data_IF_935861718961
#
_entry.id   IF_935861718961
#
_cell.length_a   1.000
_cell.length_b   1.000
_cell.length_c   1.000
_cell.angle_alpha   90.00
_cell.angle_beta   90.00
_cell.angle_gamma   90.00
#
_symmetry.space_group_name_H-M   'P 1'
#
loop_
_entity.id
_entity.type
_entity.pdbx_description
1 polymer ?
#
# COMPACT_ATOMS: atom_id res chain seq x y z
N UNK A 1 -15.59 -5.61 -7.01
CA UNK A 1 -15.55 -4.25 -8.03
C UNK A 1 -14.78 -4.81 -9.66
N UNK A 2 -15.62 -4.55 -10.44
CA UNK A 2 -15.35 -4.88 -11.44
C UNK A 2 -14.11 -4.15 -12.34
N UNK A 3 -13.63 -4.32 -13.31
CA UNK A 3 -13.07 -3.41 -14.13
C UNK A 3 -13.38 -2.28 -14.72
N UNK A 4 -14.75 -2.35 -15.39
CA UNK A 4 -15.92 -1.07 -15.82
C UNK A 4 -16.30 -0.32 -14.73
N UNK A 5 -15.97 -0.46 -13.28
CA UNK A 5 -15.89 0.53 -12.12
C UNK A 5 -14.60 1.41 -12.14
N UNK A 6 -13.79 1.33 -13.02
CA UNK A 6 -12.83 1.81 -13.16
C UNK A 6 -12.90 2.87 -13.95
N UNK A 7 -13.68 4.08 -13.27
CA UNK A 7 -14.20 5.54 -13.84
C UNK A 7 -13.16 6.74 -13.59
N UNK A 8 -12.40 7.18 -14.02
CA UNK A 8 -11.93 8.84 -12.92
C UNK A 8 -12.85 9.77 -12.54
N UNK A 9 -12.57 10.37 -11.42
CA UNK A 9 -13.60 11.00 -11.17
C UNK A 9 -13.30 12.73 -11.26
N UNK A 10 -12.09 12.66 -12.52
CA UNK A 10 -11.58 14.21 -12.85
C UNK A 10 -11.40 15.05 -11.80
N UNK A 11 -10.65 14.69 -10.96
CA UNK A 11 -9.77 15.49 -9.73
C UNK A 11 -9.08 16.62 -10.51
N UNK A 12 -9.22 17.61 -9.01
CA UNK A 12 -7.90 18.90 -9.70
C UNK A 12 -6.65 18.45 -9.38
N UNK A 13 -6.49 17.15 -8.67
CA UNK A 13 -5.07 16.86 -8.61
C UNK A 13 -4.51 16.32 -9.79
N UNK A 14 -2.96 16.06 -9.58
CA UNK A 14 -2.89 15.11 -10.83
C UNK A 14 -1.04 14.39 -10.45
N UNK A 15 -0.75 13.57 -11.41
CA UNK A 15 0.79 13.00 -11.23
C UNK A 15 2.14 13.71 -10.10
N UNK A 16 1.79 15.23 -10.26
CA UNK A 16 3.11 15.86 -9.63
C UNK A 16 2.17 16.80 -8.24
N UNK A 17 1.12 16.75 -8.28
CA UNK A 17 0.46 17.22 -7.10
C UNK A 17 1.18 16.64 -5.61
N UNK A 18 1.75 17.22 -4.65
CA UNK A 18 2.05 16.96 -3.78
C UNK A 18 1.06 16.63 -2.43
N UNK A 19 1.25 15.87 -1.56
CA UNK A 19 0.80 15.35 -0.41
C UNK A 19 0.01 16.87 0.62
N UNK A 20 1.26 17.84 0.72
CA UNK A 20 0.56 19.19 0.98
C UNK A 20 -0.67 19.24 0.68
N UNK A 21 -0.62 19.80 -1.40
CA UNK A 21 -2.05 20.49 -1.79
C UNK A 21 -2.83 19.50 -1.60
N UNK A 22 -2.86 17.79 -1.52
CA UNK A 22 -4.10 17.28 -1.41
C UNK A 22 -4.58 17.71 0.00
N UNK A 23 -3.94 17.91 1.29
CA UNK A 23 -4.76 18.22 2.41
C UNK A 23 -4.69 19.58 2.63
N UNK A 24 -4.20 20.22 1.62
CA UNK A 24 -4.99 21.87 1.77
C UNK A 24 -5.82 21.87 2.21
N UNK A 25 -6.23 22.67 3.26
CA UNK A 25 -7.63 22.52 3.96
C UNK A 25 -8.21 21.70 4.69
N UNK A 26 -7.71 20.42 4.63
CA UNK A 26 -8.47 19.27 5.68
C UNK A 26 -8.18 19.59 7.22
N UNK A 27 -8.39 19.57 8.11
CA UNK A 27 -8.24 19.71 9.49
C UNK A 27 -8.77 17.91 9.71
N UNK A 28 -7.23 17.42 10.54
CA UNK A 28 -7.80 16.06 10.84
C UNK A 28 -7.26 15.95 12.23
N UNK A 29 -7.96 17.09 13.13
CA UNK A 29 -7.36 16.84 14.87
C UNK A 29 -8.69 15.96 15.33
N UNK A 30 -8.74 15.10 16.12
CA UNK A 30 -8.90 13.87 16.38
C UNK A 30 -8.97 12.27 15.16
N UNK A 31 -8.58 12.57 14.58
CA UNK A 31 -9.13 11.67 13.65
C UNK A 31 -7.50 10.78 14.17
N UNK A 32 -7.13 9.24 13.61
CA UNK A 32 -6.47 8.28 14.38
C UNK A 32 -5.69 7.31 13.09
N UNK A 33 -4.16 7.54 12.83
CA UNK A 33 -3.82 6.65 11.36
C UNK A 33 -3.24 5.78 12.00
N UNK A 34 -3.26 4.82 11.60
CA UNK A 34 -2.34 4.02 11.60
C UNK A 34 -1.12 3.40 9.99
N UNK A 35 0.18 3.98 9.97
CA UNK A 35 1.26 4.24 8.81
C UNK A 35 1.84 2.90 8.94
N UNK A 36 1.96 1.82 8.35
CA UNK A 36 3.23 0.60 8.32
C UNK A 36 3.99 1.47 7.36
N UNK A 37 4.96 1.12 8.02
CA UNK A 37 6.68 1.59 7.39
C UNK A 37 6.84 2.87 7.63
N UNK A 38 6.26 3.84 8.32
CA UNK A 38 5.85 5.59 8.13
C UNK A 38 7.02 5.70 8.80
N UNK A 39 8.48 5.45 8.65
CA UNK A 39 9.67 6.19 8.94
C UNK A 39 10.54 5.80 7.78
N UNK A 40 10.14 5.59 6.25
CA UNK A 40 11.04 5.61 5.65
C UNK A 40 10.12 6.22 4.37
N UNK A 41 10.66 6.58 3.29
CA UNK A 41 10.12 6.92 1.89
C UNK A 41 8.79 7.49 2.20
N UNK A 42 8.05 7.28 1.17
CA UNK A 42 6.90 7.51 0.79
C UNK A 42 5.50 7.22 2.44
N UNK A 43 5.57 6.06 3.72
CA UNK A 43 5.33 6.42 4.65
C UNK A 43 5.90 7.35 5.26
N UNK A 44 6.60 7.59 5.77
CA UNK A 44 7.14 8.92 6.48
C UNK A 44 6.99 10.01 6.28
N UNK A 45 6.93 10.37 4.54
CA UNK A 45 5.89 11.75 3.97
C UNK A 45 4.29 11.31 4.12
N UNK A 46 3.91 10.39 4.23
CA UNK A 46 2.41 10.08 4.56
C UNK A 46 1.95 10.91 6.00
N UNK A 47 3.35 10.00 7.10
CA UNK A 47 3.37 10.64 8.54
C UNK A 47 3.17 12.39 8.83
N UNK A 48 4.45 12.44 8.27
CA UNK A 48 4.30 14.47 8.24
C UNK A 48 3.00 15.16 7.46
N UNK A 49 2.49 14.80 6.44
CA UNK A 49 1.31 15.32 6.17
C UNK A 49 0.08 15.11 7.13
N UNK A 50 -0.20 13.64 7.06
CA UNK A 50 -1.39 13.30 8.65
C UNK A 50 -1.22 14.09 10.11
N UNK A 51 -0.04 14.00 10.34
CA UNK A 51 0.79 14.96 11.54
C UNK A 51 0.53 16.24 11.60
N UNK A 52 0.33 17.07 10.38
CA UNK A 52 0.87 18.24 10.11
C UNK A 52 -0.59 18.68 10.68
N UNK A 53 -1.17 17.87 9.80
CA UNK A 53 -2.94 18.43 10.39
C UNK A 53 -3.83 18.01 11.41
N UNK A 54 -2.64 17.69 12.34
CA UNK A 54 -3.79 16.94 13.65
C UNK A 54 -4.39 16.09 13.68
N UNK A 55 -3.57 15.00 12.87
CA UNK A 55 -3.84 13.45 13.29
C UNK A 55 -2.94 13.02 14.51
N UNK A 56 -3.95 12.20 14.72
CA UNK A 56 -2.64 10.90 15.81
C UNK A 56 -2.45 9.93 14.79
N UNK A 57 -1.11 10.27 15.00
CA UNK A 57 -0.68 8.87 13.73
C UNK A 57 0.46 8.07 14.39
N UNK A 58 -0.11 6.12 14.45
CA UNK A 58 0.74 5.67 15.16
C UNK A 58 1.58 4.94 14.20
N UNK A 59 2.85 4.55 14.25
CA UNK A 59 3.62 4.27 13.34
C UNK A 59 4.33 2.78 13.88
N UNK A 60 4.07 1.97 13.57
CA UNK A 60 4.64 0.57 13.89
C UNK A 60 5.98 0.18 13.06
N UNK A 61 6.60 -0.22 14.03
CA UNK A 61 8.25 -0.17 14.10
C UNK A 61 8.96 -1.41 13.74
N UNK A 62 9.72 -2.62 13.48
CA UNK A 62 10.48 -3.53 13.44
C UNK A 62 12.01 -3.11 13.85
N UNK A 63 12.08 -1.72 13.82
CA UNK A 63 13.91 -1.20 14.18
C UNK A 63 13.75 0.05 15.15
N UNK A 64 13.05 0.07 16.42
CA UNK A 64 13.13 1.71 17.22
C UNK A 64 13.99 2.45 17.10
N UNK A 65 15.38 2.18 17.19
CA UNK A 65 16.75 3.34 16.65
C UNK A 65 16.25 4.10 15.36
N UNK A 66 16.00 3.77 14.57
CA UNK A 66 16.10 3.97 12.96
C UNK A 66 14.51 4.40 13.00
N UNK A 67 13.51 4.21 13.18
CA UNK A 67 11.98 4.77 13.41
C UNK A 67 12.59 6.09 13.83
N UNK A 68 12.75 6.31 15.69
CA UNK A 68 13.13 7.26 16.31
C UNK A 68 14.18 8.35 15.45
N UNK A 69 15.07 8.02 14.70
CA UNK A 69 15.72 8.74 13.67
C UNK A 69 15.46 9.49 12.94
N UNK A 70 13.92 8.57 12.37
CA UNK A 70 13.57 9.04 10.85
C UNK A 70 12.57 10.29 11.38
N UNK A 71 11.67 10.29 12.62
CA UNK A 71 10.70 10.59 13.16
C UNK A 71 10.91 11.93 13.80
N UNK A 72 12.71 12.03 14.46
CA UNK A 72 12.86 13.08 15.56
C UNK A 72 12.50 14.57 14.89
N UNK A 73 12.67 14.52 13.49
CA UNK A 73 12.28 16.27 13.15
C UNK A 73 10.66 16.45 12.74
N UNK A 74 9.90 15.38 12.81
CA UNK A 74 8.60 15.01 12.13
C UNK A 74 7.69 15.77 14.01
N UNK A 75 6.74 17.10 13.32
CA UNK A 75 6.09 17.70 13.81
C UNK A 75 4.90 16.75 14.15
N UNK A 76 3.90 16.89 15.34
CA UNK A 76 2.56 16.10 15.33
C UNK A 76 2.55 15.30 16.53
N UNK A 77 0.95 14.94 16.43
CA UNK A 77 0.98 13.32 17.80
C UNK A 77 1.18 12.14 17.14
N UNK A 78 2.76 12.00 17.01
CA UNK A 78 3.57 10.68 16.45
C UNK A 78 3.42 9.82 17.62
N UNK A 79 3.28 8.39 17.77
CA UNK A 79 3.11 7.48 18.32
C UNK A 79 4.02 5.81 18.07
N UNK A 80 5.25 5.41 18.25
CA UNK A 80 5.85 4.16 17.89
C UNK A 80 5.52 3.26 18.16
N UNK A 81 4.97 2.00 18.12
CA UNK A 81 4.85 0.84 18.72
C UNK A 81 5.62 -0.53 17.96
N UNK A 82 5.49 -1.45 18.45
CA UNK A 82 6.60 -2.47 18.27
C UNK A 82 5.28 -3.40 17.15
N UNK A 83 5.88 -3.60 16.28
CA UNK A 83 5.15 -4.84 15.07
C UNK A 83 6.31 -5.03 13.92
N UNK A 84 6.58 -6.13 13.53
CA UNK A 84 7.14 -7.00 12.39
C UNK A 84 5.92 -7.64 11.15
N UNK A 85 5.78 -7.25 9.94
CA UNK A 85 4.95 -7.32 9.18
C UNK A 85 5.41 -9.15 8.97
N UNK A 86 6.69 -9.06 9.03
CA UNK A 86 6.88 -10.68 8.67
C UNK A 86 6.44 -11.63 9.77
N UNK A 87 6.22 -11.31 11.05
CA UNK A 87 6.00 -12.20 12.20
C UNK A 87 4.55 -11.59 12.32
N UNK A 88 3.42 -13.04 12.44
CA UNK A 88 1.94 -12.89 12.23
C UNK A 88 1.65 -12.49 13.92
N UNK A 89 2.73 -13.05 15.27
CA UNK A 89 2.51 -13.43 16.40
C UNK A 89 2.72 -11.51 16.84
N UNK A 90 3.23 -11.44 16.32
CA UNK A 90 4.36 -9.60 16.28
C UNK A 90 3.00 -8.31 15.95
N UNK A 91 2.19 -9.30 14.97
CA UNK A 91 1.06 -8.21 14.29
C UNK A 91 -0.18 -8.43 15.06
N UNK A 92 -0.52 -9.34 15.61
CA UNK A 92 -1.25 -9.84 16.71
C UNK A 92 -1.18 -9.27 17.70
N UNK A 93 -0.31 -8.85 18.72
CA UNK A 93 -0.02 -8.44 19.67
C UNK A 93 0.11 -6.79 19.54
N UNK A 94 0.67 -6.22 18.62
CA UNK A 94 0.59 -4.88 18.24
C UNK A 94 -1.35 -4.47 18.01
N UNK A 95 -2.11 -5.48 17.12
CA UNK A 95 -3.40 -4.88 17.33
C UNK A 95 -4.05 -5.28 18.63
N UNK A 96 -3.89 -5.87 19.12
CA UNK A 96 -4.83 -5.89 20.49
C UNK A 96 -4.57 -5.52 21.56
N UNK A 97 -3.34 -4.61 21.51
CA UNK A 97 -2.72 -3.64 22.27
C UNK A 97 -3.28 -2.57 22.10
N UNK A 98 -3.82 -1.87 20.61
CA UNK A 98 -4.28 -0.64 19.48
C UNK A 98 -5.73 -0.91 19.60
N UNK A 99 -6.17 -2.08 20.01
CA UNK A 99 -7.73 -2.34 20.13
C UNK A 99 -8.12 -2.47 21.53
N UNK A 100 -6.92 -1.94 22.38
CA UNK A 100 -7.23 -2.12 23.74
C UNK A 100 -7.21 -0.56 24.32
N UNK A 101 -6.49 0.19 23.75
CA UNK A 101 -6.38 1.54 24.16
C UNK A 101 -7.30 2.62 22.89
N UNK A 102 -7.46 2.26 22.23
CA UNK A 102 -8.62 2.94 21.21
C UNK A 102 -9.83 2.48 20.77
N UNK A 103 -10.43 3.26 20.40
CA UNK A 103 -12.22 3.48 20.03
C UNK A 103 -12.03 3.39 18.94
N UNK A 104 -11.29 4.19 18.10
CA UNK A 104 -11.79 4.30 16.73
C UNK A 104 -10.21 4.07 15.86
N UNK A 105 -10.42 4.15 14.65
CA UNK A 105 -9.37 3.88 13.67
C UNK A 105 -10.05 4.80 12.21
N UNK A 106 -9.39 5.94 11.64
CA UNK A 106 -10.24 6.84 10.86
C UNK A 106 -9.55 6.12 9.57
N UNK A 107 -7.93 6.13 9.38
CA UNK A 107 -7.11 5.85 8.64
C UNK A 107 -5.93 4.62 8.85
N UNK A 108 -5.99 3.16 8.20
CA UNK A 108 -5.08 2.53 8.02
C UNK A 108 -4.45 2.31 6.42
N UNK A 109 -3.15 2.90 6.55
CA UNK A 109 -2.46 3.17 5.45
C UNK A 109 -1.57 1.85 5.57
N UNK A 110 -1.74 0.62 4.89
CA UNK A 110 -0.87 -0.48 4.63
C UNK A 110 0.48 0.23 3.84
N UNK A 111 1.30 0.89 4.07
CA UNK A 111 2.50 1.10 3.27
C UNK A 111 3.57 0.58 3.46
N UNK A 112 4.38 -0.33 4.31
CA UNK A 112 5.39 -0.98 4.49
C UNK A 112 5.68 -1.77 2.95
N UNK A 113 6.27 -2.72 2.56
CA UNK A 113 6.99 -3.20 1.72
C UNK A 113 8.22 -3.78 1.44
N UNK A 114 8.41 -4.69 0.91
CA UNK A 114 9.92 -5.26 0.25
C UNK A 114 9.76 -5.45 -1.56
N UNK A 115 10.79 -5.24 -2.23
CA UNK A 115 10.59 -5.36 -3.22
C UNK A 115 11.87 -5.85 -4.10
N UNK A 116 11.79 -6.81 -4.79
CA UNK A 116 12.65 -7.36 -6.14
C UNK A 116 13.86 -8.15 -5.07
N UNK A 117 13.15 -8.82 -4.10
CA UNK A 117 14.42 -9.83 -2.73
C UNK A 117 14.36 -10.52 -3.33
N UNK A 118 15.87 -11.42 -2.94
CA UNK A 118 15.64 -12.60 -3.21
C UNK A 118 14.78 -13.80 -2.83
N UNK A 119 14.90 -14.88 -3.31
CA UNK A 119 13.89 -15.82 -2.38
C UNK A 119 14.37 -16.16 -0.96
N UNK A 120 13.12 -15.69 -0.40
CA UNK A 120 13.23 -15.90 0.96
C UNK A 120 12.02 -16.98 1.87
N UNK A 121 11.71 -17.06 2.91
CA UNK A 121 10.16 -17.42 3.62
C UNK A 121 10.52 -16.55 4.99
N UNK A 122 9.22 -16.13 5.17
CA UNK A 122 8.67 -15.48 6.41
C UNK A 122 7.28 -16.04 6.75
N UNK A 123 6.82 -15.91 8.16
CA UNK A 123 5.75 -16.61 8.77
C UNK A 123 5.79 -18.14 9.04
N UNK A 124 4.93 -18.85 8.33
CA UNK A 124 4.59 -19.90 8.08
C UNK A 124 5.09 -20.66 7.25
N UNK A 125 6.14 -20.17 6.51
CA UNK A 125 6.60 -20.42 5.50
C UNK A 125 6.38 -19.77 3.90
N UNK A 126 5.62 -18.95 3.76
CA UNK A 126 4.98 -18.00 2.84
C UNK A 126 6.59 -16.84 2.20
N UNK A 127 6.46 -17.44 1.00
CA UNK A 127 7.31 -16.15 -0.02
C UNK A 127 7.70 -15.01 0.64
N UNK A 128 8.20 -14.55 0.88
CA UNK A 128 8.78 -13.16 1.82
C UNK A 128 8.03 -11.82 0.81
N UNK A 129 7.63 -11.92 -0.02
CA UNK A 129 6.89 -10.49 -0.80
C UNK A 129 5.43 -10.82 -0.67
N UNK A 130 5.39 -11.59 -0.65
CA UNK A 130 3.60 -12.09 -0.39
C UNK A 130 3.10 -12.36 1.10
N UNK A 131 4.47 -12.88 1.55
CA UNK A 131 3.92 -12.53 3.36
C UNK A 131 4.54 -11.11 3.68
N UNK A 132 5.07 -10.64 3.57
CA UNK A 132 5.32 -9.03 4.06
C UNK A 132 4.39 -8.14 3.35
N UNK A 133 4.33 -8.57 2.44
CA UNK A 133 3.35 -7.31 1.77
C UNK A 133 1.91 -7.16 1.90
N UNK A 134 1.50 -8.42 1.89
CA UNK A 134 0.34 -9.01 1.43
C UNK A 134 -0.82 -9.89 3.04
N UNK A 135 -0.11 -10.70 3.65
CA UNK A 135 -0.12 -11.50 4.71
C UNK A 135 -0.05 -10.30 5.81
N UNK A 136 0.93 -10.06 5.99
CA UNK A 136 1.20 -9.39 7.49
C UNK A 136 0.19 -8.13 7.32
N UNK A 137 -0.31 -7.53 6.19
CA UNK A 137 -1.25 -6.45 6.48
C UNK A 137 -2.63 -6.99 6.63
N UNK A 138 -2.75 -8.14 5.81
CA UNK A 138 -3.64 -8.97 5.89
C UNK A 138 -4.44 -8.95 7.13
N UNK A 139 -3.41 -9.92 8.10
CA UNK A 139 -3.38 -10.22 9.32
C UNK A 139 -3.78 -8.63 10.15
N UNK A 140 -2.99 -7.72 10.03
CA UNK A 140 -3.56 -6.44 10.61
C UNK A 140 -5.04 -5.80 10.69
N UNK A 141 -5.06 -5.98 9.40
CA UNK A 141 -6.56 -5.37 9.21
C UNK A 141 -7.78 -6.13 9.74
N UNK A 142 -7.75 -8.02 9.56
CA UNK A 142 -8.35 -8.73 10.00
C UNK A 142 -8.38 -8.15 11.42
N UNK A 143 -7.11 -8.42 12.54
CA UNK A 143 -7.23 -7.94 13.72
C UNK A 143 -7.64 -6.96 14.38
N UNK A 144 -7.93 -5.64 13.43
CA UNK A 144 -7.99 -4.81 13.83
C UNK A 144 -9.59 -4.38 13.44
N UNK A 145 -10.62 -5.75 12.27
CA UNK A 145 -11.78 -5.19 11.78
C UNK A 145 -12.62 -4.82 13.02
N UNK A 146 -12.98 -4.71 14.06
CA UNK A 146 -13.53 -4.60 15.26
C UNK A 146 -13.54 -3.02 15.17
N UNK A 147 -12.24 -2.49 15.10
CA UNK A 147 -12.16 -0.47 14.87
C UNK A 147 -12.75 -0.31 13.52
N UNK A 148 -12.14 -0.50 12.43
CA UNK A 148 -12.82 -0.17 11.01
C UNK A 148 -14.60 -0.31 11.09
N UNK A 149 -14.88 -1.68 11.58
CA UNK A 149 -16.50 -1.46 11.19
C UNK A 149 -17.16 -0.50 12.66
N UNK A 150 -16.46 -0.09 13.20
CA UNK A 150 -16.73 0.83 14.55
C UNK A 150 -16.90 2.17 14.06
N UNK A 151 -15.48 2.55 13.08
CA UNK A 151 -15.44 3.94 12.58
C UNK A 151 -16.22 4.22 11.71
N UNK A 152 -16.78 5.70 11.63
CA UNK A 152 -17.47 6.07 10.58
C UNK A 152 -16.95 6.29 9.29
N UNK A 153 -16.43 6.03 8.43
CA UNK A 153 -16.28 6.83 7.20
C UNK A 153 -14.20 6.28 7.34
N UNK A 154 -14.17 5.05 7.83
CA UNK A 154 -13.08 4.85 7.78
C UNK A 154 -11.84 4.46 6.37
N UNK A 155 -11.42 4.60 6.34
CA UNK A 155 -10.42 4.51 5.31
C UNK A 155 -8.71 3.59 5.17
N UNK A 156 -9.02 2.56 4.42
CA UNK A 156 -7.78 2.13 4.59
C UNK A 156 -7.07 1.79 2.83
N UNK A 157 -6.30 2.15 3.10
CA UNK A 157 -5.41 2.32 1.38
C UNK A 157 -3.99 1.11 1.58
N UNK A 158 -3.90 0.71 0.60
CA UNK A 158 -3.26 -1.05 0.24
C UNK A 158 -2.43 0.02 -0.98
N UNK A 159 -1.25 0.10 -0.69
CA UNK A 159 0.03 -0.16 -1.23
C UNK A 159 0.24 -0.59 -2.67
N UNK A 160 -0.24 -0.93 -3.76
CA UNK A 160 -0.46 -1.74 -4.90
C UNK A 160 1.26 -0.97 -5.67
N UNK A 161 1.22 -0.85 -7.00
CA UNK A 161 2.08 -0.64 -7.86
C UNK A 161 1.69 -1.22 -9.14
N UNK A 162 2.51 -0.64 -10.15
CA UNK A 162 2.84 -1.12 -11.69
C UNK A 162 3.04 -2.37 -11.89
N UNK A 163 3.64 -3.12 -10.61
CA UNK A 163 3.96 -4.36 -10.28
C UNK A 163 3.27 -5.27 -10.16
N UNK A 164 1.60 -5.04 -9.96
CA UNK A 164 0.42 -6.13 -10.28
C UNK A 164 0.21 -6.58 -11.72
N UNK A 165 0.81 -6.03 -13.01
CA UNK A 165 1.32 -6.12 -14.19
C UNK A 165 2.38 -7.06 -14.90
N UNK A 166 2.96 -7.76 -13.84
CA UNK A 166 3.75 -8.43 -14.06
C UNK A 166 3.59 -10.14 -13.91
N UNK A 167 1.99 -9.68 -13.01
CA UNK A 167 2.10 -11.09 -12.07
C UNK A 167 0.20 -11.40 -11.38
N UNK A 168 -0.52 -12.21 -12.27
CA UNK A 168 -1.58 -12.23 -11.26
C UNK A 168 -1.30 -13.07 -9.95
N UNK A 169 -2.32 -13.50 -9.28
CA UNK A 169 -2.12 -14.16 -8.34
C UNK A 169 -1.69 -16.11 -9.22
N UNK A 170 -0.52 -16.40 -8.15
CA UNK A 170 -0.24 -17.78 -8.22
C UNK A 170 -0.85 -18.72 -7.72
N UNK A 171 -2.07 -19.33 -8.59
CA UNK A 171 -2.91 -19.80 -7.02
C UNK A 171 -2.33 -21.59 -7.24
N UNK A 172 -1.80 -22.06 -8.12
CA UNK A 172 -1.21 -23.55 -7.73
C UNK A 172 -0.29 -23.78 -7.43
N UNK A 173 0.94 -22.26 -7.37
CA UNK A 173 1.83 -22.34 -6.65
C UNK A 173 2.64 -21.07 -5.90
N UNK A 174 1.78 -20.26 -5.10
CA UNK A 174 1.73 -19.14 -4.29
C UNK A 174 3.27 -18.89 -4.12
N UNK A 175 3.86 -19.47 -3.57
CA UNK A 175 4.87 -19.62 -2.71
C UNK A 175 6.65 -20.17 -3.54
N UNK A 176 5.99 -20.80 -4.95
CA UNK A 176 7.68 -20.77 -5.60
C UNK A 176 7.98 -22.39 -5.29
N UNK A 177 7.29 -23.47 -4.58
CA UNK A 177 7.61 -24.44 -4.09
C UNK A 177 7.29 -25.46 -5.34
N UNK A 178 7.44 -25.19 -6.44
CA UNK A 178 7.54 -26.10 -7.82
C UNK A 178 8.07 -25.40 -8.72
N UNK A 179 8.04 -23.81 -8.88
CA UNK A 179 8.46 -23.16 -10.21
C UNK A 179 9.82 -22.22 -9.39
N UNK A 180 11.04 -22.22 -10.36
CA UNK A 180 11.95 -21.07 -10.31
C UNK A 180 11.64 -20.32 -9.65
N UNK A 181 12.23 -19.60 -8.80
CA UNK A 181 12.22 -18.11 -8.16
C UNK A 181 12.38 -17.38 -9.37
N UNK A 182 10.89 -15.98 -9.76
CA UNK A 182 11.36 -15.31 -9.96
C UNK A 182 10.72 -13.86 -9.33
N UNK A 183 11.65 -12.93 -8.51
CA UNK A 183 11.61 -11.67 -7.76
C UNK A 183 10.81 -11.29 -8.45
N UNK A 184 10.35 -10.22 -9.59
CA UNK A 184 9.88 -10.09 -9.55
C UNK A 184 8.05 -10.19 -10.08
N UNK A 185 8.33 -11.20 -10.46
CA UNK A 185 7.07 -11.87 -10.58
C UNK A 185 6.33 -12.48 -9.15
N UNK A 186 7.19 -12.51 -8.37
CA UNK A 186 6.87 -12.49 -6.70
C UNK A 186 6.18 -11.28 -6.02
N UNK A 187 7.21 -10.03 -6.52
CA UNK A 187 6.65 -8.64 -6.00
C UNK A 187 5.94 -7.98 -6.80
N UNK A 188 5.06 -8.94 -8.30
CA UNK A 188 3.87 -8.96 -9.11
C UNK A 188 2.65 -9.21 -8.50
N UNK A 189 2.97 -10.42 -7.70
CA UNK A 189 1.83 -11.28 -7.16
C UNK A 189 1.68 -10.48 -5.64
N UNK A 190 2.52 -10.04 -4.95
CA UNK A 190 2.44 -9.06 -4.00
C UNK A 190 1.08 -8.18 -4.24
N UNK A 191 1.44 -7.46 -5.53
CA UNK A 191 1.30 -6.26 -5.68
C UNK A 191 -0.23 -6.44 -6.26
N UNK A 192 -0.40 -7.79 -7.09
CA UNK A 192 -2.31 -8.02 -7.24
C UNK A 192 -2.84 -8.29 -6.15
N UNK A 193 -2.26 -9.18 -4.70
CA UNK A 193 -2.65 -8.78 -4.19
C UNK A 193 -3.73 -8.34 -3.13
N UNK A 194 -2.35 -7.18 -3.05
CA UNK A 194 -2.70 -5.87 -2.24
C UNK A 194 -4.23 -4.87 -2.51
N UNK A 195 -4.34 -5.43 -4.21
CA UNK A 195 -5.18 -4.95 -5.27
C UNK A 195 -6.83 -5.63 -4.71
N UNK A 196 -6.35 -6.71 -5.01
CA UNK A 196 -7.73 -7.41 -4.85
C UNK A 196 -7.86 -7.50 -3.31
N UNK A 197 -7.24 -7.46 -2.14
CA UNK A 197 -7.29 -7.19 -0.80
C UNK A 197 -8.14 -6.36 -0.78
N UNK A 198 -7.78 -4.99 -1.52
CA UNK A 198 -8.60 -3.46 -1.22
C UNK A 198 -9.98 -3.47 -1.49
N UNK A 199 -10.18 -4.79 -2.55
CA UNK A 199 -11.50 -4.73 -3.18
C UNK A 199 -12.16 -5.81 -2.32
N UNK A 200 -12.22 -6.92 -1.56
CA UNK A 200 -12.28 -7.57 -0.97
C UNK A 200 -12.80 -7.26 0.39
N UNK A 201 -11.90 -6.42 1.30
CA UNK A 201 -12.43 -5.62 1.98
C UNK A 201 -13.08 -4.29 2.04
N UNK A 202 -13.26 -3.66 1.07
CA UNK A 202 -13.85 -2.76 0.61
C UNK A 202 -15.21 -3.16 0.72
N UNK A 203 -15.79 -4.46 0.54
CA UNK A 203 -16.88 -4.70 0.42
C UNK A 203 -17.67 -5.42 1.84
N UNK A 204 -16.30 -5.83 2.61
CA UNK A 204 -16.99 -5.76 4.14
C UNK A 204 -16.96 -4.73 5.02
N UNK A 205 -16.63 -3.77 4.52
CA UNK A 205 -16.74 -2.36 5.18
C UNK A 205 -17.75 -1.75 4.63
N UNK A 206 -18.55 -1.87 3.90
CA UNK A 206 -20.12 -1.20 3.28
C UNK A 206 -20.95 -0.82 4.07
N UNK A 207 -21.30 -1.89 5.15
CA UNK A 207 -22.48 -1.89 5.60
C UNK A 207 -22.10 -0.62 6.90
N UNK A 208 -20.86 -0.71 6.89
CA UNK A 208 -20.61 0.36 8.20
C UNK A 208 -20.15 1.68 8.01
N UNK A 209 -20.12 2.10 6.35
CA UNK A 209 -19.64 3.27 5.38
C UNK A 209 -17.91 3.31 5.58
N UNK A 210 -17.44 2.45 5.74
CA UNK A 210 -16.34 1.97 5.44
C UNK A 210 -15.74 2.01 4.32
N UNK A 211 -14.25 1.98 3.77
CA UNK A 211 -14.04 2.02 2.26
C UNK A 211 -12.19 1.52 2.17
N UNK A 212 -12.20 0.70 1.86
CA UNK A 212 -10.95 0.22 1.13
C UNK A 212 -10.10 0.58 -0.15
N UNK A 213 -9.10 1.24 -0.35
CA UNK A 213 -8.67 1.07 -1.82
C UNK A 213 -7.49 0.48 -2.14
N UNK A 214 -6.87 0.16 -3.37
CA UNK A 214 -5.75 0.45 -3.38
C UNK A 214 -5.20 1.21 -4.50
N UNK A 215 -3.64 1.54 -4.26
CA UNK A 215 -3.17 2.82 -4.91
C UNK A 215 -1.44 2.66 -5.55
N UNK A 216 -1.09 3.14 -6.78
CA UNK A 216 -0.38 3.53 -7.37
C UNK A 216 0.45 4.45 -6.57
N UNK A 217 1.63 4.78 -6.09
CA UNK A 217 1.85 5.77 -5.89
C UNK A 217 2.79 6.47 -7.30
N UNK A 218 3.00 5.34 -8.10
CA UNK A 218 3.89 6.23 -9.09
C UNK A 218 5.61 5.42 -8.91
N UNK A 219 6.46 6.02 -10.08
CA UNK A 219 8.23 5.74 -9.71
C UNK A 219 8.34 6.19 -8.75
N UNK A 220 9.36 6.52 -7.98
CA UNK A 220 9.80 6.94 -6.63
C UNK A 220 10.89 6.74 -6.66
N UNK A 221 12.53 7.42 -6.25
CA UNK A 221 13.52 6.73 -5.93
C UNK A 221 13.27 6.74 -4.07
N UNK A 222 13.25 5.51 -3.76
CA UNK A 222 13.44 5.19 -1.93
C UNK A 222 13.94 4.02 -1.46
N UNK A 223 14.20 3.75 -0.51
CA UNK A 223 14.76 2.42 0.33
C UNK A 223 13.82 1.36 -0.12
N UNK A 224 12.73 1.44 -0.87
CA UNK A 224 12.62 0.14 -1.37
C UNK A 224 13.62 -0.56 -2.33
N UNK A 225 13.92 0.36 -3.16
CA UNK A 225 15.37 -0.33 -4.37
C UNK A 225 16.86 -1.01 -3.45
N UNK A 226 16.28 -0.80 -2.43
CA UNK A 226 17.68 -1.20 -1.53
C UNK A 226 18.21 -2.45 -1.90
N UNK A 227 17.52 -3.40 -2.63
CA UNK A 227 17.82 -5.13 -2.79
C UNK A 227 18.10 -5.02 -4.74
N UNK A 228 17.94 -3.98 -4.94
CA UNK A 228 18.32 -3.84 -6.64
C UNK A 228 19.55 -3.59 -7.00
N UNK A 229 20.84 -4.39 -7.29
CA UNK A 229 21.97 -4.10 -8.13
C UNK A 229 22.11 -2.74 -9.28
N UNK A 230 23.06 -2.14 -8.88
CA UNK A 230 22.77 -0.59 -9.88
C UNK A 230 22.79 -0.88 -11.37
N UNK A 231 23.19 -2.02 -12.01
CA UNK A 231 23.19 -2.62 -13.05
C UNK A 231 22.01 -3.22 -13.19
N UNK A 232 21.16 -3.65 -12.56
CA UNK A 232 20.18 -3.92 -13.29
C UNK A 232 19.19 -2.43 -13.17
N UNK A 233 19.20 -1.30 -11.92
CA UNK A 233 18.43 -0.46 -12.28
C UNK A 233 18.96 0.73 -13.31
N UNK A 234 20.05 0.26 -13.86
CA UNK A 234 20.59 0.93 -15.49
C UNK A 234 19.76 0.01 -16.50
N UNK A 235 19.47 -1.83 -16.37
CA UNK A 235 19.24 -2.19 -17.30
C UNK A 235 17.48 -1.52 -16.98
N UNK A 236 16.70 -1.64 -16.15
CA UNK A 236 15.37 -1.21 -16.19
C UNK A 236 15.18 0.66 -17.22
N UNK A 237 16.19 1.38 -17.05
CA UNK A 237 16.21 2.40 -17.45
C UNK A 237 15.93 3.31 -16.57
N UNK A 238 15.78 3.17 -15.10
CA UNK A 238 16.07 4.14 -14.25
C UNK A 238 17.11 4.74 -13.76
N UNK A 239 17.90 4.51 -13.97
CA UNK A 239 19.83 4.95 -14.01
C UNK A 239 20.26 5.23 -15.01
N UNK A 240 20.76 6.42 -15.77
CA UNK A 240 21.95 6.39 -16.96
C UNK A 240 23.40 5.50 -16.36
N UNK A 241 24.00 5.32 -17.18
CA UNK A 241 25.16 4.54 -16.92
C UNK A 241 26.56 5.26 -16.18
N UNK A 242 26.15 6.52 -15.95
CA UNK A 242 26.77 7.45 -14.77
C UNK A 242 26.60 7.19 -13.55
N UNK A 243 25.08 6.04 -13.34
CA UNK A 243 24.36 5.82 -12.06
C UNK A 243 23.74 7.15 -11.31
N UNK A 244 23.44 8.03 -11.97
CA UNK A 244 22.49 9.48 -11.62
C UNK A 244 20.73 8.84 -12.30
N UNK A 245 19.76 9.60 -12.09
CA UNK A 245 18.65 9.33 -12.84
C UNK A 245 18.60 9.34 -14.13
N UNK A 246 18.28 8.61 -14.84
CA UNK A 246 18.08 8.86 -16.07
C UNK A 246 16.76 9.68 -16.69
N UNK A 247 16.99 10.24 -17.54
CA UNK A 247 16.25 11.29 -18.64
C UNK A 247 14.57 10.53 -18.41
N UNK A 248 14.99 9.24 -18.65
CA UNK A 248 13.37 8.57 -17.87
C UNK A 248 12.92 8.66 -16.91
N UNK A 249 13.51 8.57 -15.95
CA UNK A 249 13.32 8.52 -14.59
C UNK A 249 13.27 10.10 -14.41
N UNK A 250 13.75 10.98 -14.75
CA UNK A 250 13.87 12.62 -14.55
C UNK A 250 12.82 13.05 -14.78
N UNK A 251 12.14 13.22 -16.43
CA UNK A 251 10.34 12.84 -16.55
C UNK A 251 9.59 12.44 -15.80
N UNK A 252 9.51 11.16 -15.53
CA UNK A 252 8.38 10.67 -15.49
C UNK A 252 8.47 10.13 -13.69
N UNK A 253 9.44 10.03 -12.60
CA UNK A 253 9.49 9.73 -11.37
C UNK A 253 8.53 10.98 -10.29
N UNK A 254 8.30 10.87 -9.55
CA UNK A 254 7.82 11.05 -8.52
C UNK A 254 8.92 11.83 -7.51
N UNK A 255 8.77 12.89 -6.93
CA UNK A 255 9.58 13.06 -5.50
C UNK A 255 8.61 12.22 -4.49
N UNK A 256 9.16 12.07 -3.24
CA UNK A 256 8.59 11.51 -1.67
C UNK A 256 7.33 12.47 -1.55
N UNK A 257 7.01 13.39 -1.73
CA UNK A 257 6.13 14.11 -1.71
C UNK A 257 4.85 14.41 -2.05
N UNK A 258 5.12 13.91 -3.46
CA UNK A 258 4.40 13.88 -4.93
C UNK A 258 3.68 12.38 -4.74
N UNK A 259 4.44 11.31 -4.25
CA UNK A 259 4.52 9.71 -4.33
C UNK A 259 3.61 9.62 -3.01
N UNK A 260 3.32 10.18 -2.38
CA UNK A 260 2.33 10.20 -1.21
C UNK A 260 1.37 10.15 -1.07
N UNK A 261 0.94 11.61 -2.38
CA UNK A 261 -0.28 12.41 -2.56
C UNK A 261 -1.29 11.75 -3.00
N UNK A 262 -1.03 10.44 -3.71
CA UNK A 262 -2.65 9.39 -4.19
C UNK A 262 -2.92 8.79 -2.98
N UNK A 263 -1.99 8.27 -2.02
CA UNK A 263 -2.53 7.72 -0.71
C UNK A 263 -3.24 8.56 -0.23
N UNK A 264 -2.91 10.02 0.10
CA UNK A 264 -3.82 11.04 1.13
C UNK A 264 -5.37 11.16 0.57
N UNK A 265 -4.84 11.30 -1.06
CA UNK A 265 -6.04 11.48 -2.20
C UNK A 265 -7.08 10.45 -1.94
N UNK A 266 -6.51 9.01 -1.97
CA UNK A 266 -7.25 7.66 -1.13
C UNK A 266 -8.02 8.09 0.17
N UNK A 267 -7.33 8.13 0.81
CA UNK A 267 -7.43 7.98 2.37
C UNK A 267 -8.23 9.43 2.53
N UNK A 268 -8.61 11.24 1.79
CA UNK A 268 -9.21 11.47 2.33
C UNK A 268 -10.46 12.27 1.10
N UNK A 269 -10.24 11.98 -0.08
CA UNK A 269 -11.13 12.61 -1.22
C UNK A 269 -12.36 12.06 -0.80
N UNK A 270 -13.47 12.63 -0.60
CA UNK A 270 -14.72 12.86 -0.41
C UNK A 270 -15.31 12.15 -1.85
N UNK A 271 -14.74 12.60 -3.27
CA UNK A 271 -14.93 12.00 -4.52
C UNK A 271 -15.16 10.13 -4.45
N UNK A 272 -13.67 9.54 -3.66
CA UNK A 272 -14.47 8.49 -3.25
C UNK A 272 -15.61 7.62 -2.45
N UNK A 273 -16.01 8.47 -1.96
CA UNK A 273 -17.95 8.29 -1.13
C UNK A 273 -18.82 7.56 -2.05
N UNK A 274 -18.85 6.00 -1.64
CA UNK A 274 -19.39 5.39 -2.34
C UNK A 274 -18.63 4.11 -3.57
N UNK A 275 -17.75 4.42 -4.04
CA UNK A 275 -17.11 3.63 -4.83
C UNK A 275 -16.38 2.64 -3.68
N UNK A 276 -16.67 1.47 -4.05
CA UNK A 276 -16.27 0.25 -3.47
C UNK A 276 -14.70 -0.20 -4.03
N UNK A 277 -13.52 -0.05 -3.36
CA UNK A 277 -12.32 -1.25 -3.63
C UNK A 277 -11.60 -0.63 -4.60
N UNK A 278 -12.02 0.55 -5.74
CA UNK A 278 -10.95 1.21 -6.79
C UNK A 278 -9.59 1.10 -6.33
N UNK A 279 -9.12 0.79 -7.52
CA UNK A 279 -7.59 1.17 -7.86
C UNK A 279 -7.34 2.57 -8.21
N UNK A 280 -6.41 3.21 -7.19
CA UNK A 280 -6.31 4.31 -7.37
C UNK A 280 -4.45 5.09 -8.28
N UNK A 281 -4.45 6.00 -9.02
CA UNK A 281 -3.10 6.36 -9.48
C UNK A 281 -3.02 7.89 -9.53
N UNK A 282 -2.34 8.37 -9.74
CA UNK A 282 -2.16 10.05 -10.34
C UNK A 282 -3.50 10.75 -9.21
N UNK A 283 -4.13 10.48 -7.82
CA UNK A 283 -5.02 11.49 -7.59
C UNK A 283 -6.10 10.95 -8.11
N UNK A 284 -6.22 9.96 -9.17
CA UNK A 284 -7.87 9.78 -9.59
C UNK A 284 -7.73 8.23 -9.01
N UNK A 285 -9.37 7.93 -9.03
CA UNK A 285 -9.51 6.16 -10.41
C UNK A 285 -8.48 5.76 -11.52
N UNK A 286 -7.66 5.36 -11.73
CA UNK A 286 -7.22 4.51 -12.54
C UNK A 286 -8.16 3.81 -13.32
N UNK A 287 -7.81 4.35 -15.12
CA UNK A 287 -8.37 3.41 -16.16
C UNK A 287 -7.90 2.46 -16.41
N UNK A 288 -8.71 1.24 -16.93
CA UNK A 288 -8.38 -0.07 -17.24
C UNK A 288 -7.14 0.22 -18.26
N UNK A 289 -6.25 -0.55 -17.97
CA UNK A 289 -4.73 -0.84 -18.99
C UNK A 289 -5.38 -0.79 -20.50
N UNK A 290 -5.17 0.58 -21.08
CA UNK A 290 -4.79 -0.03 -22.71
C UNK A 290 -3.90 -0.77 -23.00
N UNK A 291 -3.97 -1.55 -23.38
CA UNK A 291 -2.53 -2.51 -24.12
C UNK A 291 -1.48 -1.84 -25.35
N UNK A 292 -2.63 -0.90 -25.66
CA UNK A 292 -2.07 -0.91 -27.18
C UNK A 292 -1.18 1.01 -27.04
N UNK A 293 -1.95 1.13 -26.09
CA UNK A 293 -0.65 2.36 -25.60
C UNK A 293 0.41 2.37 -24.86
N UNK A 294 1.83 2.91 -25.73
CA UNK A 294 2.56 3.38 -25.34
C UNK A 294 3.09 3.89 -23.73
N UNK A 295 1.91 4.08 -23.06
CA UNK A 295 2.00 4.36 -21.61
C UNK A 295 1.41 2.95 -20.90
N UNK A 296 0.92 2.19 -21.42
CA UNK A 296 0.30 0.45 -21.02
C UNK A 296 1.76 -0.03 -19.87
N UNK A 297 2.78 0.08 -19.78
CA UNK A 297 3.77 -0.38 -18.65
C UNK A 297 3.61 0.45 -17.33
N UNK A 298 3.11 1.83 -17.43
CA UNK A 298 3.60 2.75 -16.39
C UNK A 298 2.19 3.26 -15.93
N UNK A 299 0.79 3.55 -16.94
CA UNK A 299 -0.33 3.50 -16.13
C UNK A 299 -1.62 2.65 -16.33
N UNK A 300 -2.49 2.87 -15.82
CA UNK A 300 -3.71 2.24 -15.82
C UNK A 300 -3.70 0.89 -14.66
N UNK A 301 -4.63 0.29 -14.41
CA UNK A 301 -4.56 -1.00 -13.80
C UNK A 301 -5.31 -2.51 -14.72
N UNK A 302 -4.53 -3.50 -14.41
CA UNK A 302 -5.27 -4.72 -15.14
C UNK A 302 -6.18 -5.06 -14.85
N UNK A 303 -7.17 -6.10 -15.76
CA UNK A 303 -8.20 -6.69 -15.34
C UNK A 303 -8.65 -7.66 -13.89
N UNK A 304 -7.12 -8.30 -13.97
CA UNK A 304 -7.15 -9.80 -12.79
C UNK A 304 -6.99 -8.87 -11.63
N UNK A 305 -6.44 -7.65 -11.20
CA UNK A 305 -6.43 -6.86 -9.85
C UNK A 305 -7.88 -6.26 -9.78
N UNK A 306 -8.84 -6.12 -10.65
CA UNK A 306 -10.00 -5.84 -10.65
C UNK A 306 -11.43 -6.57 -10.34
N UNK A 307 -10.30 -8.49 -10.36
CA UNK A 307 -11.88 -9.18 -10.26
C UNK A 307 -12.53 -9.00 -8.76
N UNK A 308 -13.66 -9.24 -8.63
CA UNK A 308 -14.11 -9.48 -7.61
C UNK A 308 -14.47 -11.09 -7.17
N UNK A 309 -14.32 -12.44 -8.11
CA UNK A 309 -14.18 -13.50 -7.43
C UNK A 309 -12.78 -13.97 -6.90
N UNK A 310 -11.57 -13.22 -7.81
CA UNK A 310 -10.11 -13.67 -7.33
C UNK A 310 -10.28 -12.79 -6.10
N UNK A 311 -10.71 -11.60 -5.99
CA UNK A 311 -10.62 -11.01 -4.72
C UNK A 311 -11.43 -11.52 -3.12
N UNK A 312 -12.30 -12.67 -3.98
CA UNK A 312 -13.22 -13.20 -2.51
C UNK A 312 -12.58 -14.32 -2.20
N UNK A 313 -11.98 -15.19 -3.24
CA UNK A 313 -10.82 -16.16 -3.52
C UNK A 313 -9.70 -16.04 -2.54
N UNK A 314 -9.20 -14.92 -2.78
CA UNK A 314 -7.56 -14.31 -2.26
C UNK A 314 -8.00 -14.14 -0.90
N UNK A 315 -9.30 -13.48 -0.19
CA UNK A 315 -9.83 -13.61 0.64
C UNK A 315 -9.71 -14.70 1.77
N UNK A 316 -10.49 -15.93 1.11
CA UNK A 316 -10.60 -16.61 1.56
C UNK A 316 -9.00 -18.08 1.69
N UNK A 317 -9.25 -17.41 0.62
CA UNK A 317 -6.69 -18.21 0.90
C UNK A 317 -6.01 -17.74 1.91
N UNK A 318 -6.38 -16.16 1.99
CA UNK A 318 -5.63 -15.52 2.84
C UNK A 318 -5.86 -16.00 4.78
N UNK A 319 -7.35 -16.33 4.73
CA UNK A 319 -7.49 -16.37 6.09
C UNK A 319 -7.33 -18.07 6.70
N UNK A 320 -7.62 -19.20 5.18
CA UNK A 320 -6.76 -20.14 5.78
C UNK A 320 -5.67 -20.32 6.03
N UNK A 321 -5.04 -19.57 5.39
CA UNK A 321 -3.24 -19.41 5.16
C UNK A 321 -3.04 -18.50 6.97
N UNK A 322 -3.77 -18.02 7.54
CA UNK A 322 -3.72 -17.33 9.26
C UNK A 322 -4.19 -18.45 9.86
N UNK A 323 -5.16 -18.97 9.11
CA UNK A 323 -6.03 -20.32 10.44
C UNK A 323 -4.93 -21.24 11.12
N UNK A 324 -3.52 -21.27 10.31
CA UNK A 324 -2.41 -22.67 10.42
C UNK A 324 -1.28 -21.75 10.42
N UNK A 325 -1.43 -20.38 11.42
CA UNK A 325 -0.18 -19.38 11.88
C UNK A 325 -0.41 -19.28 12.82
#
# INVERSE_FOLDING_TARGET
>A
MAISDQVPTGSDFHAKSTAAEVLSGFDLTGKTAIVTGGYSGLGLETVRALASKGAAVIVPVRTPAKAEAALADVKGNITMAAMDLADIASVRTFADDFNATHTQLDFLINNAGIMACQQARVGEGWESQFGVNHMGHFALAQSLMPLLERSQDTRVVALSSTGHKISDIRWDDLHYDAADYDKWQAYGQAKTANALFANALSRRLRATGGHAFSVHPGGIFTPLQRHLPKEEMIALGWLGDDGEPSELAKAGFKSPEQGASTTLWAATSGALNGKAGVYCEDCDIAIPTDLDSPTARFMGVNAHACDDESAERLWELSEKLLSSA
#
